data_IF_125278969633
#
_entry.id   IF_125278969633
#
_cell.length_a   1.000
_cell.length_b   1.000
_cell.length_c   1.000
_cell.angle_alpha   90.00
_cell.angle_beta   90.00
_cell.angle_gamma   90.00
#
_symmetry.space_group_name_H-M   'P 1'
#
loop_
_entity.id
_entity.type
_entity.pdbx_description
1 polymer ?
#
# COMPACT_ATOMS: atom_id res chain seq x y z
N UNK A 1 -34.80 -20.07 -54.11
CA UNK A 1 -34.93 -20.28 -52.88
C UNK A 1 -32.85 -19.86 -52.05
N UNK A 2 -32.54 -18.62 -52.14
CA UNK A 2 -31.25 -18.53 -52.04
C UNK A 2 -30.60 -19.23 -51.20
N UNK A 3 -28.98 -19.39 -51.31
CA UNK A 3 -28.23 -19.94 -50.02
C UNK A 3 -27.44 -18.62 -49.58
N UNK A 4 -27.79 -18.90 -48.40
CA UNK A 4 -26.60 -17.50 -47.99
C UNK A 4 -25.48 -18.04 -47.50
N UNK A 5 -24.55 -17.52 -47.66
CA UNK A 5 -22.41 -17.53 -47.28
C UNK A 5 -22.51 -16.87 -46.15
N UNK A 6 -22.10 -17.37 -45.15
CA UNK A 6 -21.59 -16.41 -44.04
C UNK A 6 -19.75 -16.40 -44.44
N UNK A 7 -19.62 -15.67 -45.23
CA UNK A 7 -17.89 -15.12 -45.19
C UNK A 7 -17.48 -14.37 -43.49
N UNK A 8 -17.17 -15.18 -42.94
CA UNK A 8 -16.72 -14.44 -41.16
C UNK A 8 -15.35 -14.27 -41.40
N UNK A 9 -14.67 -13.52 -41.32
CA UNK A 9 -13.52 -12.93 -41.62
C UNK A 9 -12.37 -13.25 -40.33
N UNK A 10 -11.42 -13.70 -40.22
CA UNK A 10 -10.69 -14.47 -39.18
C UNK A 10 -10.06 -12.94 -38.25
N UNK A 11 -10.04 -12.58 -37.72
CA UNK A 11 -9.53 -11.19 -36.88
C UNK A 11 -8.29 -11.55 -36.42
N UNK A 12 -7.53 -11.44 -37.02
CA UNK A 12 -5.80 -11.47 -37.02
C UNK A 12 -5.60 -10.60 -35.87
N UNK A 13 -4.46 -11.03 -35.48
CA UNK A 13 -3.96 -10.61 -34.09
C UNK A 13 -2.88 -9.44 -33.85
N UNK A 14 -2.92 -8.89 -32.88
CA UNK A 14 -2.41 -6.95 -32.52
C UNK A 14 -2.66 -7.04 -30.86
N UNK A 15 -1.18 -7.37 -30.67
CA UNK A 15 0.01 -7.08 -30.45
C UNK A 15 1.03 -6.63 -29.04
N UNK A 16 1.78 -7.65 -29.26
CA UNK A 16 2.81 -7.32 -27.80
C UNK A 16 2.67 -6.67 -26.66
N UNK A 17 2.06 -7.37 -25.25
CA UNK A 17 2.53 -7.46 -24.14
C UNK A 17 4.23 -7.01 -23.96
N UNK A 18 4.44 -5.27 -24.24
CA UNK A 18 5.86 -5.60 -23.80
C UNK A 18 6.30 -5.20 -22.58
N UNK A 19 5.94 -6.49 -21.82
CA UNK A 19 6.19 -6.37 -20.42
C UNK A 19 7.60 -7.16 -20.48
N UNK A 20 8.81 -6.07 -21.51
CA UNK A 20 10.12 -6.31 -21.18
C UNK A 20 10.57 -5.55 -20.11
N UNK A 21 10.37 -5.91 -18.88
CA UNK A 21 10.94 -5.86 -18.01
C UNK A 21 12.53 -5.78 -18.00
N UNK A 22 13.56 -5.21 -18.49
CA UNK A 22 14.83 -5.04 -18.20
C UNK A 22 15.69 -5.43 -17.08
N UNK A 23 16.26 -6.56 -17.36
CA UNK A 23 17.08 -7.19 -16.04
C UNK A 23 18.32 -6.73 -15.45
N UNK A 24 17.71 -5.11 -14.73
CA UNK A 24 18.80 -4.02 -13.75
C UNK A 24 18.56 -4.24 -12.33
N UNK A 25 19.18 -5.17 -11.75
CA UNK A 25 19.72 -4.75 -10.46
C UNK A 25 18.42 -3.78 -9.78
N UNK A 26 17.13 -4.43 -9.48
CA UNK A 26 15.84 -3.54 -9.29
C UNK A 26 15.54 -3.85 -7.43
N UNK A 27 16.67 -3.96 -6.65
CA UNK A 27 16.68 -4.01 -5.31
C UNK A 27 15.73 -2.84 -4.42
N UNK A 28 16.28 -1.47 -5.24
CA UNK A 28 15.46 -0.35 -4.91
C UNK A 28 14.27 -0.45 -5.00
N UNK A 29 13.70 -0.88 -6.45
CA UNK A 29 12.33 -0.99 -7.06
C UNK A 29 11.76 -2.11 -6.10
N UNK A 30 12.37 -3.19 -5.82
CA UNK A 30 11.46 -3.76 -5.11
C UNK A 30 11.06 -3.69 -3.49
N UNK A 31 11.83 -2.96 -2.98
CA UNK A 31 11.53 -2.19 -1.71
C UNK A 31 10.35 -1.02 -1.39
N UNK A 32 10.15 -0.64 -2.94
CA UNK A 32 9.58 0.52 -3.11
C UNK A 32 8.44 -0.06 -3.51
N UNK A 33 8.07 -1.08 -4.09
CA UNK A 33 6.99 -1.75 -4.67
C UNK A 33 6.31 -2.63 -3.62
N UNK A 34 7.12 -3.32 -2.53
CA UNK A 34 6.78 -3.91 -1.10
C UNK A 34 6.39 -2.54 -0.58
N UNK A 35 6.87 -1.47 -0.38
CA UNK A 35 6.57 -0.49 0.89
C UNK A 35 4.86 -0.21 0.42
N UNK A 36 4.68 0.67 -0.49
CA UNK A 36 3.23 0.89 -1.68
C UNK A 36 2.38 -0.84 -0.68
N UNK A 37 2.73 -1.91 -1.48
CA UNK A 37 1.61 -3.05 -1.09
C UNK A 37 1.94 -3.03 0.41
N UNK A 38 2.41 -3.42 1.35
CA UNK A 38 2.34 -3.04 2.50
C UNK A 38 1.54 -2.22 2.96
N UNK A 39 1.74 -0.86 3.10
CA UNK A 39 0.72 0.21 3.34
C UNK A 39 -0.68 -0.11 3.24
N UNK A 40 -0.90 -1.01 2.34
CA UNK A 40 -2.72 -1.38 2.41
C UNK A 40 -3.18 -2.42 3.15
N UNK A 41 -1.84 -3.30 3.37
CA UNK A 41 -2.88 -4.95 4.24
C UNK A 41 -3.23 -4.81 5.65
N UNK A 42 -3.77 -3.44 6.18
CA UNK A 42 -4.45 -3.68 7.43
C UNK A 42 -5.71 -2.68 6.98
N UNK A 43 -5.43 -1.75 7.94
CA UNK A 43 -6.48 -0.19 7.64
C UNK A 43 -5.74 0.56 6.14
N UNK A 44 -6.26 0.08 5.10
CA UNK A 44 -5.99 1.04 3.86
C UNK A 44 -6.57 2.12 4.01
N UNK A 45 -6.04 3.28 3.26
CA UNK A 45 -6.30 4.70 3.29
C UNK A 45 -8.00 5.27 3.60
N UNK A 46 -8.68 4.34 2.43
CA UNK A 46 -10.17 4.58 2.65
C UNK A 46 -10.80 4.09 3.93
N UNK A 47 -10.44 2.74 4.78
CA UNK A 47 -10.56 2.56 5.79
C UNK A 47 -10.48 3.43 6.99
N UNK A 48 -9.21 4.05 6.89
CA UNK A 48 -8.26 5.05 8.08
C UNK A 48 -9.79 6.34 7.66
N UNK A 49 -10.42 6.90 6.60
CA UNK A 49 -11.13 7.62 6.25
C UNK A 49 -12.51 7.15 7.15
N UNK A 50 -12.76 5.94 6.62
CA UNK A 50 -14.27 5.64 7.18
C UNK A 50 -14.36 5.75 8.61
N UNK A 51 -13.67 5.55 9.47
CA UNK A 51 -13.31 5.31 10.65
C UNK A 51 -14.14 6.75 11.47
N UNK A 52 -14.85 7.35 11.92
CA UNK A 52 -15.59 8.73 12.52
C UNK A 52 -15.73 8.70 13.82
N UNK A 53 -15.03 7.91 14.25
CA UNK A 53 -15.71 7.58 16.20
C UNK A 53 -14.31 6.67 16.90
N UNK A 54 -13.82 7.18 18.04
CA UNK A 54 -13.21 7.07 18.97
C UNK A 54 -13.40 5.76 19.32
N UNK A 55 -14.65 5.39 19.78
CA UNK A 55 -15.53 4.15 20.16
C UNK A 55 -15.39 2.94 19.29
N UNK A 56 -14.51 1.91 20.13
CA UNK A 56 -13.79 0.68 19.39
C UNK A 56 -15.15 -0.09 18.80
N UNK A 57 -16.35 0.13 19.02
CA UNK A 57 -17.37 -0.93 18.24
C UNK A 57 -17.65 -0.03 17.11
N UNK A 58 -17.82 1.30 17.13
CA UNK A 58 -18.63 2.42 15.63
C UNK A 58 -17.34 2.08 15.19
N UNK A 59 -16.04 1.92 15.55
CA UNK A 59 -14.80 1.88 14.47
C UNK A 59 -15.08 0.38 13.94
N UNK A 60 -15.17 -0.57 14.74
CA UNK A 60 -15.50 -1.83 13.68
C UNK A 60 -16.84 -1.65 12.90
N UNK A 61 -18.17 -1.06 13.20
CA UNK A 61 -19.14 -0.88 11.99
C UNK A 61 -18.71 -0.17 11.09
N UNK A 62 -17.59 1.08 11.39
CA UNK A 62 -16.57 1.92 10.29
C UNK A 62 -16.23 1.29 9.60
N UNK A 63 -15.61 0.02 9.76
CA UNK A 63 -14.68 -0.50 8.97
C UNK A 63 -15.86 -1.64 7.92
N UNK A 64 -16.55 -2.33 8.68
CA UNK A 64 -17.05 -3.46 8.07
C UNK A 64 -17.84 -2.84 7.16
N UNK A 65 -18.48 -1.71 6.89
CA UNK A 65 -19.14 -0.92 6.50
C UNK A 65 -18.42 -0.47 4.87
N UNK A 66 -17.05 0.22 5.57
CA UNK A 66 -16.64 0.56 4.41
C UNK A 66 -16.26 -0.57 3.26
N UNK A 67 -16.83 -0.51 2.09
CA UNK A 67 -16.47 -0.97 0.91
C UNK A 67 -14.96 -1.25 0.75
N UNK A 68 -14.37 -2.25 0.31
CA UNK A 68 -12.74 -1.92 -0.56
C UNK A 68 -13.06 -0.85 -1.85
N UNK A 69 -13.31 0.80 -1.43
CA UNK A 69 -13.06 1.43 -2.41
C UNK A 69 -11.33 1.49 -2.65
N UNK A 70 -11.14 1.66 -3.94
CA UNK A 70 -9.40 1.74 -4.39
C UNK A 70 -8.62 0.67 -3.79
N UNK A 71 -8.18 0.27 -5.58
CA UNK A 71 -6.72 -0.24 -5.60
C UNK A 71 -6.55 -1.60 -5.62
N UNK A 72 -7.20 -2.70 -5.21
CA UNK A 72 -7.19 -4.12 -5.62
C UNK A 72 -8.44 -4.50 -6.49
N UNK A 73 -8.51 -5.47 -7.15
CA UNK A 73 -9.42 -6.04 -7.93
C UNK A 73 -10.49 -6.12 -7.13
N UNK A 74 -11.52 -5.59 -7.49
CA UNK A 74 -12.87 -5.07 -6.53
C UNK A 74 -13.28 -6.79 -6.62
N UNK A 75 -13.44 -6.96 -4.48
CA UNK A 75 -13.55 -8.35 -4.27
C UNK A 75 -12.03 -8.99 -3.59
N UNK A 76 -10.78 -8.52 -3.45
CA UNK A 76 -9.45 -9.47 -3.13
C UNK A 76 -9.66 -9.30 -1.54
N UNK A 77 -10.80 -8.51 -1.05
CA UNK A 77 -10.79 -8.47 0.34
C UNK A 77 -11.79 -8.51 0.90
N UNK A 78 -12.32 -9.31 2.10
CA UNK A 78 -13.50 -9.86 2.87
C UNK A 78 -13.28 -9.55 4.38
N UNK A 79 -13.82 -8.78 4.81
CA UNK A 79 -14.24 -8.60 6.47
C UNK A 79 -15.10 -8.97 6.85
N UNK A 80 -15.16 -9.55 7.78
CA UNK A 80 -16.25 -10.09 8.77
C UNK A 80 -15.47 -9.82 10.34
N UNK A 81 -16.91 -9.37 11.49
CA UNK A 81 -16.47 -9.33 12.72
C UNK A 81 -16.22 -10.63 13.33
N UNK A 82 -15.27 -10.50 14.47
CA UNK A 82 -15.32 -11.69 15.01
C UNK A 82 -16.39 -11.73 15.74
N UNK A 83 -16.96 -12.89 15.90
CA UNK A 83 -18.26 -13.87 16.30
C UNK A 83 -18.13 -13.85 18.02
N UNK A 84 -16.47 -13.53 19.06
CA UNK A 84 -16.61 -13.56 19.87
C UNK A 84 -16.03 -12.31 20.88
N UNK A 85 -15.75 -11.54 20.12
CA UNK A 85 -14.68 -10.14 20.15
C UNK A 85 -15.44 -9.69 19.59
N UNK A 86 -16.51 -8.71 19.94
CA UNK A 86 -17.24 -7.74 18.88
C UNK A 86 -16.12 -6.58 18.42
N UNK A 87 -14.80 -6.10 19.36
CA UNK A 87 -14.00 -5.53 18.65
C UNK A 87 -13.25 -5.94 17.90
N UNK A 88 -13.10 -6.85 17.19
CA UNK A 88 -11.96 -7.36 16.00
C UNK A 88 -12.54 -7.68 14.84
N UNK A 89 -11.97 -7.19 13.74
CA UNK A 89 -12.30 -7.41 12.71
C UNK A 89 -11.39 -8.48 11.82
N UNK A 90 -11.53 -9.52 11.14
CA UNK A 90 -10.85 -10.68 10.31
C UNK A 90 -11.36 -9.68 8.86
N UNK A 91 -10.21 -9.63 7.92
CA UNK A 91 -9.85 -9.02 6.80
C UNK A 91 -8.88 -9.90 6.10
N UNK A 92 -9.51 -11.49 5.11
CA UNK A 92 -9.21 -11.82 4.66
C UNK A 92 -8.27 -11.78 3.01
N UNK A 93 -6.95 -11.90 2.86
CA UNK A 93 -6.62 -11.50 1.76
C UNK A 93 -6.61 -12.53 0.72
N UNK A 94 -7.14 -12.73 -0.54
CA UNK A 94 -7.19 -13.01 -1.86
C UNK A 94 -6.45 -12.57 -2.79
N UNK A 95 -5.81 -12.75 -2.91
CA UNK A 95 -5.01 -12.30 -4.64
C UNK A 95 -5.20 -11.09 -4.64
N UNK A 96 -5.08 -10.45 -3.38
CA UNK A 96 -4.61 -8.76 -3.20
C UNK A 96 -3.36 -8.64 -4.15
N UNK A 97 -3.39 -7.11 -4.90
CA UNK A 97 -1.97 -6.77 -5.04
C UNK A 97 -1.90 -5.41 -4.63
N UNK A 98 -1.58 -3.93 -4.54
CA UNK A 98 -1.09 -3.31 -4.20
C UNK A 98 -0.97 -2.06 -5.80
N UNK A 99 -1.27 -0.62 -5.44
CA UNK A 99 -1.38 -0.31 -6.49
C UNK A 99 -0.43 -0.32 -7.55
N UNK A 100 0.57 -1.06 -7.88
CA UNK A 100 1.51 -1.10 -8.86
C UNK A 100 1.56 -3.03 -9.36
N UNK A 101 0.59 -3.69 -8.38
CA UNK A 101 0.84 -4.71 -9.43
C UNK A 101 1.07 -5.62 -9.50
N UNK A 102 2.53 -5.42 -8.54
CA UNK A 102 3.96 -5.78 -8.73
C UNK A 102 3.95 -7.64 -7.69
N UNK A 103 3.00 -7.35 -6.26
CA UNK A 103 3.17 -8.50 -5.45
C UNK A 103 1.69 -8.93 -5.28
N UNK A 104 1.70 -10.30 -5.50
CA UNK A 104 0.28 -10.75 -4.61
C UNK A 104 0.20 -10.93 -3.23
N UNK A 105 -0.79 -10.52 -2.38
CA UNK A 105 -0.55 -10.95 -1.02
C UNK A 105 -2.01 -12.07 -0.94
N UNK A 106 -1.69 -12.73 -0.32
CA UNK A 106 -2.88 -13.60 0.58
C UNK A 106 -3.01 -14.20 2.12
N UNK A 107 -3.92 -14.17 2.48
CA UNK A 107 -3.57 -14.54 4.10
C UNK A 107 -4.87 -13.77 4.86
N UNK A 108 -4.73 -13.71 5.91
CA UNK A 108 -5.74 -12.41 6.81
C UNK A 108 -4.67 -11.19 7.81
N UNK A 109 -5.66 -10.76 7.79
CA UNK A 109 -4.74 -9.76 9.02
C UNK A 109 -6.28 -9.65 10.20
N UNK A 110 -5.70 -9.99 11.01
CA UNK A 110 -6.92 -9.44 12.49
C UNK A 110 -6.43 -7.97 12.84
N UNK A 111 -7.74 -7.32 12.99
CA UNK A 111 -7.72 -5.42 12.99
C UNK A 111 -8.26 -6.13 14.89
N UNK A 112 -8.04 -5.36 16.17
CA UNK A 112 -8.50 -5.33 16.99
C UNK A 112 -8.23 -3.67 17.29
N UNK A 113 -9.15 -3.24 18.05
CA UNK A 113 -9.71 -2.13 18.17
C UNK A 113 -10.11 -1.88 19.47
N UNK A 114 -9.34 -0.49 20.57
CA UNK A 114 -9.60 -0.16 21.70
C UNK A 114 -9.58 0.96 21.92
N UNK A 115 -9.86 1.62 22.85
CA UNK A 115 -10.16 3.07 23.66
C UNK A 115 -8.38 3.06 24.86
N UNK A 116 -7.84 4.34 24.16
CA UNK A 116 -6.63 4.58 24.76
C UNK A 116 -6.91 5.70 26.04
N UNK A 117 -6.28 5.77 27.37
CA UNK A 117 -6.75 6.33 28.31
C UNK A 117 -6.71 8.27 27.81
N UNK A 118 -6.24 8.47 26.34
CA UNK A 118 -6.23 9.82 26.26
C UNK A 118 -7.69 10.08 25.49
N UNK A 119 -8.68 8.77 25.53
CA UNK A 119 -9.71 8.80 24.55
C UNK A 119 -9.40 8.57 22.90
N UNK A 120 -8.26 8.76 22.49
CA UNK A 120 -7.67 8.29 21.20
C UNK A 120 -8.15 6.46 20.77
N UNK A 121 -8.73 6.54 19.90
CA UNK A 121 -8.33 4.71 19.51
C UNK A 121 -7.64 4.14 18.89
N UNK A 122 -7.23 2.94 19.53
CA UNK A 122 -6.11 2.37 18.91
C UNK A 122 -6.28 1.37 18.43
N UNK A 123 -5.49 0.77 17.37
CA UNK A 123 -6.00 -0.34 16.43
C UNK A 123 -4.81 -1.16 16.44
N UNK A 124 -4.51 -2.09 16.36
CA UNK A 124 -3.52 -3.31 17.33
C UNK A 124 -3.74 -4.55 15.99
N UNK A 125 -3.01 -4.82 14.69
CA UNK A 125 -3.00 -5.66 13.64
C UNK A 125 -1.77 -6.47 13.47
N UNK A 126 -2.34 -7.52 13.27
CA UNK A 126 -1.69 -9.03 13.05
C UNK A 126 -2.28 -9.57 12.12
N UNK A 127 -0.94 -10.25 11.24
CA UNK A 127 -1.44 -11.17 10.13
C UNK A 127 -1.67 -12.44 11.21
N UNK A 128 -2.23 -13.37 10.23
CA UNK A 128 -2.41 -14.97 10.25
C UNK A 128 -2.09 -15.49 8.52
N UNK A 129 -1.14 -16.42 8.45
CA UNK A 129 -1.15 -17.08 7.36
C UNK A 129 -0.84 -16.10 6.10
N UNK A 130 0.20 -14.96 6.38
CA UNK A 130 0.28 -14.06 5.25
C UNK A 130 1.49 -14.50 4.17
N UNK A 131 1.14 -14.48 3.07
CA UNK A 131 1.87 -14.85 1.59
C UNK A 131 2.31 -13.48 1.16
N UNK A 132 3.36 -13.04 0.38
CA UNK A 132 3.93 -12.63 -0.50
C UNK A 132 4.51 -12.90 -1.82
N UNK A 133 3.76 -12.95 -2.96
CA UNK A 133 4.38 -14.19 -4.13
C UNK A 133 4.13 -15.44 -3.92
N UNK A 134 3.74 -16.16 -2.71
CA UNK A 134 3.76 -17.44 -2.16
C UNK A 134 4.28 -17.76 -1.31
N UNK A 135 5.34 -16.62 -0.88
CA UNK A 135 6.56 -16.79 0.33
C UNK A 135 5.58 -16.26 1.77
N UNK A 136 6.47 -17.10 2.58
CA UNK A 136 5.53 -16.83 3.91
C UNK A 136 6.16 -15.18 4.30
N UNK A 137 5.29 -14.38 5.11
CA UNK A 137 5.08 -13.36 5.37
C UNK A 137 4.80 -12.92 7.27
N UNK A 138 5.21 -12.31 7.90
CA UNK A 138 4.09 -11.56 9.30
C UNK A 138 4.25 -10.17 8.79
N UNK A 139 3.21 -9.67 9.62
CA UNK A 139 3.41 -8.49 10.16
C UNK A 139 2.21 -8.19 11.01
N UNK A 140 3.00 -7.14 11.88
CA UNK A 140 2.24 -6.70 13.21
C UNK A 140 2.48 -5.15 12.79
N UNK A 141 1.17 -4.51 13.40
CA UNK A 141 0.94 -3.23 13.26
C UNK A 141 0.40 -2.33 14.28
N UNK A 142 0.56 -0.98 15.01
CA UNK A 142 -0.47 -0.46 16.00
C UNK A 142 -0.48 0.64 15.22
N UNK A 143 -2.17 1.29 15.31
CA UNK A 143 -2.35 2.76 15.42
C UNK A 143 -3.27 3.20 16.17
N UNK A 144 -2.68 4.54 16.78
CA UNK A 144 -3.21 5.45 17.50
C UNK A 144 -3.71 6.72 16.75
N UNK A 145 -5.30 6.56 16.67
CA UNK A 145 -6.08 7.60 15.99
C UNK A 145 -6.34 8.73 16.87
N UNK A 146 -6.25 10.02 17.01
CA UNK A 146 -6.80 10.83 17.67
C UNK A 146 -7.64 11.88 16.46
N UNK A 147 -8.94 12.27 16.33
CA UNK A 147 -9.94 13.35 16.34
C UNK A 147 -9.98 14.55 16.28
N UNK A 148 -9.96 15.28 15.28
CA UNK A 148 -9.70 16.49 15.53
C UNK A 148 -10.60 17.26 14.21
N UNK A 149 -11.70 17.17 14.80
CA UNK A 149 -13.13 17.95 14.08
C UNK A 149 -13.01 17.05 12.49
N UNK A 150 -12.39 17.65 11.22
CA UNK A 150 -12.41 17.14 10.06
C UNK A 150 -11.33 16.80 9.65
N UNK A 151 -10.11 16.58 10.67
CA UNK A 151 -8.67 16.24 10.82
C UNK A 151 -8.83 14.88 11.30
N UNK A 152 -7.90 13.83 11.10
CA UNK A 152 -7.85 12.41 12.04
C UNK A 152 -6.37 12.52 12.01
N UNK A 153 -5.73 12.26 12.86
CA UNK A 153 -4.05 12.15 13.05
C UNK A 153 -4.13 10.84 13.80
N UNK A 154 -3.23 9.93 12.53
CA UNK A 154 -2.90 8.60 12.58
C UNK A 154 -1.46 8.00 12.82
N UNK A 155 -1.26 7.80 14.26
CA UNK A 155 0.33 8.10 14.35
C UNK A 155 0.76 6.04 14.43
N UNK A 156 1.36 5.80 13.52
CA UNK A 156 1.37 3.90 13.52
C UNK A 156 2.65 3.62 13.20
N UNK A 157 2.93 2.46 14.05
CA UNK A 157 4.09 1.35 13.74
C UNK A 157 3.77 0.40 13.45
N UNK A 158 4.96 -0.11 12.59
CA UNK A 158 4.56 -1.47 11.79
C UNK A 158 6.30 -2.22 11.79
N UNK A 159 6.09 -3.59 12.32
CA UNK A 159 7.09 -4.58 11.88
C UNK A 159 6.32 -5.54 11.06
N UNK A 160 7.66 -6.21 10.26
CA UNK A 160 7.08 -6.95 8.48
C UNK A 160 8.16 -7.75 8.21
N UNK A 161 7.71 -9.30 8.21
CA UNK A 161 8.95 -10.04 7.99
C UNK A 161 8.54 -10.68 6.19
N UNK A 162 9.45 -10.77 6.11
CA UNK A 162 9.29 -11.94 4.65
C UNK A 162 10.66 -12.04 4.71
N UNK A 163 10.54 -12.63 3.07
CA UNK A 163 11.54 -13.56 2.05
C UNK A 163 11.72 -12.63 0.52
N UNK A 164 13.13 -11.80 0.68
CA UNK A 164 13.34 -10.76 -0.86
C UNK A 164 13.19 -11.75 -1.88
N UNK A 165 13.19 -11.25 -2.91
CA UNK A 165 12.91 -11.53 -4.18
C UNK A 165 14.11 -12.83 -4.68
N UNK A 166 14.96 -12.21 -4.16
CA UNK A 166 16.82 -13.68 -4.08
C UNK A 166 16.89 -14.63 -2.75
N UNK A 167 15.56 -14.56 -2.11
CA UNK A 167 15.86 -15.80 -1.17
C UNK A 167 16.03 -15.41 0.15
N UNK A 168 16.41 -13.88 0.39
CA UNK A 168 17.54 -13.52 1.83
C UNK A 168 16.00 -12.87 2.92
N UNK A 169 15.95 -13.66 3.92
CA UNK A 169 14.91 -13.09 4.94
C UNK A 169 15.36 -11.48 5.09
N UNK A 170 14.36 -10.76 5.37
CA UNK A 170 14.29 -9.38 5.68
C UNK A 170 13.20 -8.72 6.71
N UNK A 171 13.58 -8.54 7.54
CA UNK A 171 12.72 -7.39 8.65
C UNK A 171 12.38 -5.97 8.32
N UNK A 172 11.33 -5.51 8.36
CA UNK A 172 11.17 -3.75 8.19
C UNK A 172 10.36 -3.39 9.23
N UNK A 173 11.31 -2.36 9.85
CA UNK A 173 10.28 -1.88 10.63
C UNK A 173 10.19 -0.38 10.06
N UNK A 174 8.61 -0.33 10.49
CA UNK A 174 8.07 1.72 10.05
C UNK A 174 7.12 2.61 11.21
N UNK A 175 7.70 4.57 11.19
CA UNK A 175 7.21 4.99 12.19
C UNK A 175 6.15 5.62 11.22
N UNK A 176 5.33 5.74 11.03
CA UNK A 176 4.41 6.70 10.35
C UNK A 176 3.56 7.61 10.81
N UNK A 177 3.28 8.87 10.78
CA UNK A 177 2.35 9.45 10.77
C UNK A 177 1.50 9.87 9.22
N UNK A 178 0.02 9.61 9.64
CA UNK A 178 -0.67 9.79 8.43
C UNK A 178 -1.80 10.89 8.87
N UNK A 179 -1.95 12.13 8.30
CA UNK A 179 -2.82 13.18 8.40
C UNK A 179 -3.95 12.88 7.34
N UNK A 180 -5.12 12.49 7.86
CA UNK A 180 -6.52 12.36 6.77
C UNK A 180 -7.31 13.73 6.71
N UNK A 181 -7.71 14.54 6.30
CA UNK A 181 -8.66 15.50 5.77
C UNK A 181 -9.89 15.23 5.02
N UNK A 182 -10.88 14.77 6.14
CA UNK A 182 -12.63 14.47 5.46
C UNK A 182 -12.62 15.84 4.54
N UNK A 183 -12.65 17.21 5.14
CA UNK A 183 -12.59 18.00 4.06
C UNK A 183 -12.40 18.56 2.58
N UNK A 184 -11.06 18.00 2.47
CA UNK A 184 -10.57 18.12 0.99
C UNK A 184 -10.69 16.14 0.50
N UNK A 185 -11.11 15.43 1.06
CA UNK A 185 -10.73 13.91 0.61
C UNK A 185 -9.46 13.60 0.84
N UNK A 186 -8.17 13.85 1.39
CA UNK A 186 -6.99 13.96 1.72
C UNK A 186 -6.46 13.51 2.35
N UNK A 187 -5.27 12.39 2.23
CA UNK A 187 -4.38 12.24 3.57
C UNK A 187 -3.38 12.48 3.06
N UNK A 188 -1.83 12.75 3.57
CA UNK A 188 -0.75 13.17 3.82
C UNK A 188 -0.19 12.33 5.10
N UNK A 189 0.75 11.27 4.20
CA UNK A 189 1.93 10.45 4.83
C UNK A 189 3.12 11.21 5.10
N UNK A 190 4.05 10.99 6.53
CA UNK A 190 5.12 11.42 6.74
C UNK A 190 5.48 9.62 7.31
N UNK A 191 7.18 9.94 7.11
CA UNK A 191 7.84 8.62 7.98
C UNK A 191 9.03 8.08 7.45
N UNK A 192 9.08 7.30 8.40
CA UNK A 192 10.35 6.40 8.58
C UNK A 192 10.21 5.00 8.50
N UNK A 193 11.11 4.21 7.61
CA UNK A 193 11.43 2.51 8.30
C UNK A 193 12.91 2.34 7.79
N UNK A 194 13.25 1.04 8.41
CA UNK A 194 14.44 0.38 8.03
C UNK A 194 14.22 -1.18 7.75
N UNK A 195 13.86 -1.65 6.82
CA UNK A 195 14.05 -3.11 6.24
C UNK A 195 15.91 -3.28 6.79
N UNK A 196 16.07 -4.66 7.85
CA UNK A 196 17.24 -5.34 7.49
C UNK A 196 17.28 -6.68 6.78
N UNK A 197 18.15 -6.86 6.24
CA UNK A 197 17.88 -8.31 5.55
C UNK A 197 18.85 -8.97 6.53
N UNK A 198 18.79 -10.58 6.52
CA UNK A 198 19.81 -11.48 7.26
C UNK A 198 21.05 -11.74 6.71
N UNK A 199 21.59 -11.05 5.47
CA UNK A 199 22.62 -10.69 4.68
C UNK A 199 24.04 -9.75 5.62
N UNK A 200 22.73 -9.01 6.28
CA UNK A 200 23.44 -7.72 6.67
C UNK A 200 23.44 -6.30 6.73
N UNK A 201 22.49 -6.57 5.00
CA UNK A 201 22.06 -5.22 4.32
C UNK A 201 21.22 -4.40 5.06
N UNK A 202 21.08 -3.41 5.13
CA UNK A 202 20.20 -2.54 5.35
C UNK A 202 19.60 -1.50 4.53
N UNK A 203 18.71 -1.13 4.37
CA UNK A 203 17.54 -0.11 3.76
C UNK A 203 16.90 1.15 4.25
N UNK A 204 17.06 2.14 4.54
CA UNK A 204 16.26 3.03 4.98
C UNK A 204 15.46 3.55 4.59
N UNK A 205 14.30 4.13 4.61
CA UNK A 205 13.04 4.53 3.60
C UNK A 205 12.86 5.81 4.23
N UNK A 206 12.69 6.62 3.57
CA UNK A 206 11.94 8.00 4.36
C UNK A 206 10.94 8.57 3.60
N UNK A 207 9.79 9.21 3.97
CA UNK A 207 8.40 9.31 3.23
C UNK A 207 8.49 10.79 3.72
N UNK A 208 8.09 11.40 2.63
CA UNK A 208 7.92 13.15 3.01
C UNK A 208 6.97 13.58 2.56
N UNK A 209 5.72 13.99 2.80
CA UNK A 209 4.61 14.35 2.20
C UNK A 209 3.68 13.89 1.35
N UNK A 210 3.87 12.59 1.61
CA UNK A 210 3.40 11.53 0.20
C UNK A 210 1.62 11.76 0.67
N UNK A 211 1.15 12.72 -0.17
CA UNK A 211 -0.04 13.38 -0.01
C UNK A 211 -1.15 12.37 -1.49
N UNK A 212 -2.04 11.95 -0.92
CA UNK A 212 -3.01 11.25 -1.97
C UNK A 212 -4.50 11.78 -1.61
N UNK A 213 -4.82 12.65 -2.93
CA UNK A 213 -6.14 13.03 -2.74
C UNK A 213 -7.43 12.00 -3.43
N UNK A 214 -8.56 12.04 -3.07
CA UNK A 214 -9.58 11.57 -3.54
C UNK A 214 -10.75 12.32 -4.89
N UNK A 215 -11.11 12.21 -5.34
CA UNK A 215 -12.10 13.01 -6.56
C UNK A 215 -13.56 11.91 -5.65
N UNK A 216 -14.53 12.50 -6.29
CA UNK A 216 -15.80 12.85 -5.66
C UNK A 216 -16.46 11.64 -5.86
N UNK A 217 -16.04 10.86 -6.63
CA UNK A 217 -16.89 9.41 -6.95
C UNK A 217 -15.91 8.18 -5.77
N UNK A 218 -14.33 8.67 -5.19
CA UNK A 218 -13.71 7.96 -4.34
C UNK A 218 -12.68 7.63 -4.99
N UNK A 219 -12.33 8.12 -6.46
CA UNK A 219 -11.22 7.15 -6.95
C UNK A 219 -10.07 8.17 -6.41
N UNK A 220 -8.73 7.16 -5.74
CA UNK A 220 -7.52 7.82 -5.88
C UNK A 220 -6.95 8.99 -6.93
N UNK A 221 -6.74 10.12 -6.54
CA UNK A 221 -6.23 11.21 -7.22
C UNK A 221 -4.49 10.47 -7.71
N UNK A 222 -3.45 11.12 -8.77
CA UNK A 222 -1.99 10.73 -8.64
C UNK A 222 -1.84 11.72 -7.29
N UNK A 223 -0.85 11.23 -6.68
CA UNK A 223 0.28 11.52 -5.59
C UNK A 223 1.10 12.80 -5.80
N UNK A 224 0.82 13.54 -4.48
CA UNK A 224 2.51 14.18 -4.56
C UNK A 224 3.11 14.07 -3.68
N UNK A 225 4.58 14.49 -3.10
CA UNK A 225 5.36 14.41 -2.41
C UNK A 225 6.70 13.42 -3.06
N UNK A 226 7.26 13.05 -1.79
CA UNK A 226 8.13 11.70 -2.30
C UNK A 226 8.83 10.67 -0.83
N UNK A 227 9.43 9.47 -1.79
CA UNK A 227 9.79 8.42 -1.42
C UNK A 227 11.22 7.96 -1.44
N UNK A 228 11.98 8.43 -0.27
CA UNK A 228 13.35 8.34 -0.72
C UNK A 228 13.74 6.66 0.41
N UNK A 229 14.69 6.01 -0.36
CA UNK A 229 15.57 4.78 -0.07
C UNK A 229 17.11 4.82 -0.02
N UNK A 230 17.73 4.25 0.79
CA UNK A 230 19.23 4.92 0.86
C UNK A 230 19.88 3.53 1.56
N UNK A 231 20.97 2.92 0.73
CA UNK A 231 21.77 1.89 0.90
C UNK A 231 22.70 2.23 0.76
N UNK A 232 23.00 2.33 2.17
CA UNK A 232 24.54 3.37 2.54
C UNK A 232 25.58 2.32 2.21
N UNK A 233 25.38 0.93 2.26
CA UNK A 233 26.49 0.32 2.25
C UNK A 233 26.77 -0.02 0.51
N UNK A 234 25.77 -0.24 0.14
CA UNK A 234 26.31 0.14 -1.48
C UNK A 234 26.48 0.90 -2.33
N UNK A 235 26.07 2.18 -1.43
CA UNK A 235 26.05 4.10 -2.02
C UNK A 235 25.22 4.26 -2.63
N UNK A 236 24.16 3.50 -2.62
CA UNK A 236 22.96 3.89 -3.58
C UNK A 236 21.77 4.55 -2.68
N UNK A 237 20.90 4.85 -3.75
CA UNK A 237 19.71 6.10 -3.25
C UNK A 237 18.84 5.71 -4.40
N UNK A 238 17.36 5.45 -4.37
CA UNK A 238 16.40 5.99 -4.86
C UNK A 238 15.36 6.71 -4.48
N UNK A 239 15.12 8.02 -5.54
CA UNK A 239 13.62 8.55 -4.59
C UNK A 239 13.06 8.80 -5.43
N UNK A 240 12.06 8.53 -5.37
CA UNK A 240 10.33 8.30 -6.25
C UNK A 240 9.76 10.03 -6.14
N UNK A 241 9.69 10.61 -6.63
CA UNK A 241 8.86 11.82 -6.86
C UNK A 241 7.82 11.90 -7.14
N UNK A 242 6.56 12.66 -6.85
CA UNK A 242 5.38 12.87 -7.50
C UNK A 242 5.17 13.75 -7.05
N UNK A 243 4.30 14.57 -8.79
CA UNK A 243 3.97 15.71 -8.59
C UNK A 243 2.64 16.19 -8.99
N UNK A 244 1.77 15.31 -8.73
CA UNK A 244 0.46 14.56 -9.13
C UNK A 244 -0.10 14.58 -10.68
N UNK A 245 1.07 14.26 -11.59
CA UNK A 245 1.01 13.25 -12.56
C UNK A 245 0.94 12.36 -12.67
N UNK A 246 -0.16 11.57 -13.80
CA UNK A 246 0.02 9.94 -14.13
C UNK A 246 1.48 9.32 -13.93
N UNK A 247 2.08 9.97 -13.85
CA UNK A 247 3.64 9.74 -13.85
C UNK A 247 4.67 9.73 -12.49
N UNK A 248 5.04 8.84 -11.83
CA UNK A 248 6.13 9.06 -11.01
C UNK A 248 7.68 9.44 -11.72
N UNK A 249 8.61 10.05 -10.98
CA UNK A 249 10.17 10.27 -11.33
C UNK A 249 10.95 9.43 -10.36
N UNK A 250 11.70 8.66 -10.59
CA UNK A 250 12.37 7.32 -10.37
C UNK A 250 13.54 8.31 -10.33
N UNK A 251 14.80 8.84 -9.28
CA UNK A 251 16.38 9.27 -9.87
C UNK A 251 17.17 7.80 -9.21
N UNK A 252 17.56 7.01 -9.42
CA UNK A 252 18.61 6.03 -8.94
C UNK A 252 19.70 7.05 -9.33
N UNK A 253 20.79 7.06 -7.62
CA UNK A 253 22.11 7.02 -7.98
C UNK A 253 22.90 6.01 -7.28
N UNK A 254 24.02 5.68 -7.95
CA UNK A 254 24.61 5.21 -7.05
C UNK A 254 26.29 5.77 -7.03
N UNK A 255 27.39 5.02 -6.40
CA UNK A 255 28.59 5.51 -6.19
C UNK A 255 29.15 5.86 -7.82
N UNK A 256 28.92 5.22 -8.82
CA UNK A 256 29.42 5.45 -9.96
C UNK A 256 28.15 6.32 -11.30
N UNK A 257 27.05 6.16 -10.91
CA UNK A 257 26.31 7.06 -11.62
C UNK A 257 25.03 7.49 -10.81
N UNK A 258 24.06 8.28 -11.98
CA UNK A 258 22.75 8.74 -11.83
C UNK A 258 21.76 8.25 -12.75
N UNK A 259 20.75 8.00 -12.48
CA UNK A 259 19.84 7.28 -14.05
C UNK A 259 18.54 8.16 -13.54
N UNK A 260 17.98 8.49 -14.40
CA UNK A 260 16.11 8.49 -14.08
C UNK A 260 15.49 8.10 -15.12
N UNK A 261 14.08 7.63 -14.39
CA UNK A 261 13.53 6.75 -15.10
C UNK A 261 11.92 7.15 -14.52
N UNK A 262 10.89 6.69 -15.55
CA UNK A 262 9.65 7.14 -15.54
C UNK A 262 8.75 6.33 -14.96
N UNK A 263 7.61 5.98 -14.16
CA UNK A 263 6.93 5.16 -14.14
C UNK A 263 5.47 5.59 -14.08
N UNK A 264 4.43 4.93 -14.65
CA UNK A 264 2.97 4.88 -14.86
C UNK A 264 2.65 4.75 -13.63
N UNK A 265 1.32 5.66 -13.29
CA UNK A 265 1.00 5.73 -11.99
C UNK A 265 -0.34 4.98 -11.91
N UNK A 266 -0.89 4.97 -13.43
CA UNK A 266 -2.48 4.72 -13.91
C UNK A 266 -3.69 4.90 -12.82
N UNK A 267 -3.28 6.63 -12.37
CA UNK A 267 -4.04 7.10 -11.64
C UNK A 267 -4.86 8.08 -12.52
N UNK A 268 -5.77 9.34 -12.17
CA UNK A 268 -5.91 10.71 -12.84
C UNK A 268 -5.09 11.49 -12.18
N UNK A 269 -4.53 12.75 -12.85
CA UNK A 269 -3.90 13.36 -12.54
C UNK A 269 -4.39 14.98 -11.40
N UNK A 270 -4.01 15.14 -10.77
CA UNK A 270 -4.38 16.24 -9.91
C UNK A 270 -4.92 17.63 -10.62
N UNK A 271 -5.91 18.12 -10.50
CA UNK A 271 -6.21 19.21 -11.69
C UNK A 271 -5.54 20.80 -11.14
#
# INVERSE_FOLDING_TARGET
>A
MPSFRIILVPLVAVLASACALSPGEGQGEEEASTTTSALESGLSAGELESIISPDARAAVESMLAAEGKAESKKGCRTKTRDPIDPNVVHVVLTNCTGRLGRHVVNGEMRVTFSQNPDGSLHAEHESVSLTIDGRPATRKASSDITFEGSLKRVVRRGVKTGISAKGVDMTKETDEVILVDRATRCRTIDGKGIATFADGRQVETTIAALRICEDEAGNDLCPTGSVTHVNAQKGKTVVQTFDGSDVATIDTTTKKARETSTWDLSCAAVP
#
